data_IF_303254970992
#
_entry.id   IF_303254970992
#
_cell.length_a   1.000
_cell.length_b   1.000
_cell.length_c   1.000
_cell.angle_alpha   90.00
_cell.angle_beta   90.00
_cell.angle_gamma   90.00
#
_symmetry.space_group_name_H-M   'P 1'
#
loop_
_entity.id
_entity.type
_entity.pdbx_description
1 polymer ?
#
# COMPACT_ATOMS: atom_id res chain seq x y z
N UNK A 1 -32.08 -5.98 -9.83
CA UNK A 1 -31.87 -4.69 -9.23
C UNK A 1 -30.62 -4.97 -8.84
N UNK A 2 -30.16 -3.94 -9.42
CA UNK A 2 -28.43 -3.57 -9.64
C UNK A 2 -28.26 -2.68 -7.79
N UNK A 3 -27.96 -3.59 -7.45
CA UNK A 3 -27.11 -3.18 -6.13
C UNK A 3 -25.79 -2.06 -6.19
N UNK A 4 -26.11 -0.69 -6.25
CA UNK A 4 -25.11 -0.01 -6.45
C UNK A 4 -24.07 -0.13 -4.88
N UNK A 5 -23.21 -0.87 -5.57
CA UNK A 5 -22.14 -1.01 -4.38
C UNK A 5 -21.52 0.36 -3.55
N UNK A 6 -21.06 0.69 -3.22
CA UNK A 6 -20.74 1.83 -2.43
C UNK A 6 -19.01 1.77 -2.83
N UNK A 7 -18.64 3.16 -3.19
CA UNK A 7 -17.43 2.85 -3.53
C UNK A 7 -16.29 3.41 -2.77
N UNK A 8 -15.02 2.40 -2.48
CA UNK A 8 -14.19 3.54 -1.13
C UNK A 8 -12.93 3.84 -1.76
N UNK A 9 -12.81 4.76 -1.22
CA UNK A 9 -11.41 5.98 -2.32
C UNK A 9 -10.65 5.56 -1.29
N UNK A 10 -9.23 4.75 -1.27
CA UNK A 10 -8.03 4.95 -0.95
C UNK A 10 -7.04 5.41 -1.13
N UNK A 11 -6.25 5.97 -0.76
CA UNK A 11 -5.05 6.63 -0.71
C UNK A 11 -3.68 5.58 -0.17
N UNK A 12 -2.76 5.23 -1.02
CA UNK A 12 -1.54 4.58 -0.15
C UNK A 12 -0.12 5.40 0.08
N UNK A 13 0.27 5.52 1.38
CA UNK A 13 1.00 6.43 1.34
C UNK A 13 2.21 5.55 1.71
N UNK A 14 3.18 6.25 2.07
CA UNK A 14 4.73 5.39 3.53
C UNK A 14 5.85 5.71 2.39
N UNK A 15 7.19 6.00 3.20
CA UNK A 15 8.35 6.23 2.26
C UNK A 15 8.72 5.06 1.13
N UNK A 16 9.50 5.82 0.62
CA UNK A 16 10.38 4.63 -0.62
C UNK A 16 11.41 3.21 0.18
N UNK A 17 10.79 2.07 -0.52
CA UNK A 17 11.30 1.16 0.11
C UNK A 17 10.32 0.50 1.45
N UNK A 18 9.34 1.17 1.39
CA UNK A 18 7.89 0.32 2.51
C UNK A 18 7.65 -0.78 2.22
N UNK A 19 7.84 -1.07 1.28
CA UNK A 19 6.67 -1.92 0.23
C UNK A 19 5.42 -1.13 -0.08
N UNK A 20 4.92 -0.85 -0.72
CA UNK A 20 3.70 0.04 -1.05
C UNK A 20 3.68 -0.91 -2.40
N UNK A 21 3.99 -0.62 -3.56
CA UNK A 21 3.40 -1.47 -4.58
C UNK A 21 3.49 -2.73 -4.24
N UNK A 22 4.13 -3.30 -3.53
CA UNK A 22 4.40 -4.84 -3.16
C UNK A 22 3.24 -5.49 -2.68
N UNK A 23 3.03 -4.34 -1.41
CA UNK A 23 1.19 -4.86 -0.83
C UNK A 23 0.50 -4.36 -1.76
N UNK A 24 -0.15 -3.38 -2.61
CA UNK A 24 -0.90 -3.50 -3.53
C UNK A 24 -1.37 -4.44 -4.46
N UNK A 25 0.06 -4.63 -5.02
CA UNK A 25 0.22 -6.05 -5.95
C UNK A 25 0.05 -7.46 -5.73
N UNK A 26 0.03 -8.11 -4.29
CA UNK A 26 0.00 -8.76 -4.02
C UNK A 26 -1.61 -9.07 -3.34
N UNK A 27 -2.37 -7.51 -2.99
CA UNK A 27 -3.97 -7.68 -2.42
C UNK A 27 -4.78 -7.64 -4.23
N UNK A 28 -3.65 -6.97 -4.98
CA UNK A 28 -4.42 -6.80 -6.39
C UNK A 28 -4.82 -8.79 -6.94
N UNK A 29 -3.58 -9.46 -6.65
CA UNK A 29 -3.44 -10.68 -6.94
C UNK A 29 -4.10 -11.68 -6.38
N UNK A 30 -4.01 -11.83 -5.45
CA UNK A 30 -5.50 -12.30 -4.04
C UNK A 30 -6.49 -12.00 -4.61
N UNK A 31 -7.30 -10.92 -4.98
CA UNK A 31 -8.81 -10.74 -5.00
C UNK A 31 -9.22 -10.73 -6.46
N UNK A 32 -8.11 -11.30 -7.21
CA UNK A 32 -8.32 -11.80 -8.35
C UNK A 32 -8.40 -11.15 -9.81
N UNK A 33 -8.21 -9.56 -9.18
CA UNK A 33 -8.09 -8.35 -9.79
C UNK A 33 -7.17 -8.12 -11.24
N UNK A 34 -6.29 -8.66 -11.50
CA UNK A 34 -5.25 -9.04 -12.16
C UNK A 34 -5.61 -9.62 -13.51
N UNK A 35 -5.49 -9.14 -14.60
CA UNK A 35 -5.89 -9.78 -15.65
C UNK A 35 -4.80 -11.23 -16.33
N UNK A 36 -5.43 -12.31 -16.40
CA UNK A 36 -4.40 -13.73 -16.57
C UNK A 36 -3.21 -13.39 -17.47
N UNK A 37 -3.26 -12.25 -18.57
CA UNK A 37 -1.89 -12.29 -18.80
C UNK A 37 -0.58 -11.65 -18.11
N UNK A 38 -1.11 -10.59 -17.56
CA UNK A 38 -0.05 -10.29 -16.30
C UNK A 38 -0.03 -11.43 -15.10
N UNK A 39 -0.69 -11.97 -14.60
CA UNK A 39 -0.57 -13.71 -14.28
C UNK A 39 0.54 -14.32 -14.66
N UNK A 40 0.51 -14.94 -15.86
CA UNK A 40 1.31 -15.41 -16.66
C UNK A 40 2.67 -14.90 -16.83
N UNK A 41 2.42 -13.64 -17.11
CA UNK A 41 3.90 -12.55 -16.81
C UNK A 41 4.58 -12.83 -16.00
N UNK A 42 4.17 -12.66 -14.67
CA UNK A 42 4.66 -12.56 -13.31
C UNK A 42 5.37 -14.13 -13.19
N UNK A 43 4.45 -15.04 -13.51
CA UNK A 43 4.78 -16.10 -13.49
C UNK A 43 6.23 -16.80 -14.18
N UNK A 44 5.93 -15.67 -15.42
CA UNK A 44 6.98 -16.21 -16.35
C UNK A 44 8.58 -15.43 -15.89
N UNK A 45 8.40 -14.50 -15.33
CA UNK A 45 9.37 -13.98 -14.49
C UNK A 45 10.20 -14.53 -13.69
N UNK A 46 9.34 -15.21 -12.96
CA UNK A 46 9.60 -16.13 -11.50
C UNK A 46 10.41 -17.27 -12.48
N UNK A 47 9.87 -18.02 -13.42
CA UNK A 47 10.80 -18.85 -13.83
C UNK A 47 12.26 -18.75 -14.69
N UNK A 48 12.17 -17.42 -15.03
CA UNK A 48 13.38 -17.03 -15.95
C UNK A 48 14.26 -16.80 -14.90
N UNK A 49 14.30 -16.04 -13.68
CA UNK A 49 14.81 -15.19 -12.69
C UNK A 49 15.46 -16.43 -11.51
N UNK A 50 14.45 -17.25 -11.69
CA UNK A 50 15.01 -18.78 -10.15
C UNK A 50 14.11 -18.26 -9.01
N UNK A 51 13.77 -17.10 -9.07
CA UNK A 51 13.32 -16.51 -7.82
C UNK A 51 12.26 -17.59 -6.85
N UNK A 52 12.44 -17.83 -5.80
CA UNK A 52 11.72 -18.24 -4.78
C UNK A 52 10.66 -18.17 -4.77
N UNK A 53 10.30 -16.56 -4.82
CA UNK A 53 8.94 -15.64 -4.66
C UNK A 53 8.37 -14.78 -5.92
N UNK A 54 7.39 -14.71 -6.17
CA UNK A 54 6.48 -13.49 -7.31
C UNK A 54 7.31 -12.17 -6.67
N UNK A 55 7.45 -11.38 -7.79
CA UNK A 55 7.77 -10.09 -7.62
C UNK A 55 5.95 -9.09 -7.60
N UNK A 56 5.36 -9.08 -6.65
CA UNK A 56 3.77 -8.38 -7.08
C UNK A 56 4.35 -6.88 -7.52
N UNK A 57 5.16 -6.24 -7.19
CA UNK A 57 5.63 -4.86 -7.70
C UNK A 57 5.24 -4.25 -9.06
N UNK A 58 5.98 -5.83 -9.58
CA UNK A 58 6.01 -5.78 -11.44
C UNK A 58 4.76 -5.52 -11.99
N UNK A 59 3.30 -5.87 -11.27
CA UNK A 59 2.16 -5.97 -11.53
C UNK A 59 1.61 -4.11 -11.31
N UNK A 60 2.04 -3.27 -11.22
CA UNK A 60 1.72 -1.86 -10.93
C UNK A 60 2.49 -0.75 -11.66
N UNK A 61 3.98 -1.66 -12.30
CA UNK A 61 5.15 -0.66 -12.83
C UNK A 61 4.59 -0.20 -14.15
N UNK A 62 3.88 1.07 -14.62
CA UNK A 62 2.80 1.10 -15.86
C UNK A 62 3.72 2.20 -16.54
N UNK A 63 4.83 2.94 -15.91
CA UNK A 63 5.10 4.06 -16.98
C UNK A 63 6.75 3.24 -16.81
N UNK A 64 7.56 3.31 -18.31
CA UNK A 64 9.08 3.03 -18.20
C UNK A 64 10.06 3.81 -17.25
N UNK A 65 9.99 5.14 -17.10
CA UNK A 65 10.83 5.27 -16.16
C UNK A 65 10.38 5.15 -14.48
N UNK A 66 9.13 4.96 -14.13
CA UNK A 66 9.18 4.05 -13.06
C UNK A 66 10.12 2.65 -12.77
N UNK A 67 9.93 1.84 -13.82
CA UNK A 67 10.51 0.51 -14.07
C UNK A 67 11.50 0.87 -13.71
N UNK A 68 12.35 1.88 -14.53
CA UNK A 68 14.16 1.90 -14.68
C UNK A 68 14.65 2.48 -13.17
N UNK A 69 13.42 3.89 -12.79
CA UNK A 69 14.25 3.90 -11.35
C UNK A 69 13.62 3.21 -10.20
N UNK A 70 12.67 2.36 -10.40
CA UNK A 70 12.17 1.56 -9.10
C UNK A 70 11.39 2.75 -8.17
N UNK A 71 11.02 3.78 -8.68
CA UNK A 71 9.79 4.52 -7.68
C UNK A 71 8.32 4.86 -8.10
N UNK A 72 7.75 4.91 -7.50
CA UNK A 72 6.22 5.69 -8.22
C UNK A 72 6.89 7.43 -8.39
N UNK A 73 6.36 7.57 -9.71
CA UNK A 73 6.72 9.02 -9.82
C UNK A 73 5.47 10.00 -9.95
N UNK A 74 4.18 9.29 -10.55
CA UNK A 74 2.85 10.11 -10.39
C UNK A 74 1.57 8.95 -10.06
N UNK A 75 0.97 9.48 -9.62
CA UNK A 75 -0.90 8.85 -8.77
C UNK A 75 -0.93 8.24 -9.82
N UNK A 76 -1.04 6.59 -9.37
CA UNK A 76 -1.59 5.44 -9.96
C UNK A 76 -2.71 4.95 -9.50
N UNK A 77 -4.10 5.37 -10.02
CA UNK A 77 -5.01 4.68 -9.94
C UNK A 77 -5.27 3.65 -10.42
N UNK A 78 -5.98 2.42 -9.48
CA UNK A 78 -6.00 1.31 -9.81
C UNK A 78 -7.39 1.06 -9.07
N UNK A 79 -8.30 0.39 -10.15
CA UNK A 79 -9.91 -0.40 -9.77
C UNK A 79 -9.82 -1.76 -9.22
N UNK A 80 -10.50 -1.91 -8.52
CA UNK A 80 -10.79 -3.84 -8.33
C UNK A 80 -12.50 -3.43 -7.20
N UNK A 81 -13.29 -4.50 -7.23
CA UNK A 81 -14.42 -4.84 -6.62
C UNK A 81 -14.47 -6.28 -6.23
N UNK A 82 -15.01 -6.29 -4.41
CA UNK A 82 -15.79 -7.70 -3.99
C UNK A 82 -16.65 -7.38 -4.31
N UNK A 83 -17.24 -9.09 -3.94
CA UNK A 83 -19.08 -9.15 -3.52
C UNK A 83 -19.71 -7.98 -2.93
N UNK A 84 -19.11 -7.00 -2.06
CA UNK A 84 -19.39 -6.59 -0.92
C UNK A 84 -19.25 -5.19 -1.70
N UNK A 85 -18.24 -4.62 -2.16
CA UNK A 85 -17.79 -3.34 -2.37
C UNK A 85 -17.13 -2.94 -3.49
N UNK A 86 -17.14 -1.63 -3.77
CA UNK A 86 -15.99 -1.59 -5.01
C UNK A 86 -15.03 -0.49 -4.63
N UNK A 87 -13.49 -0.37 -5.06
CA UNK A 87 -12.82 0.39 -4.22
C UNK A 87 -11.92 0.77 -5.71
N UNK A 88 -11.27 2.29 -5.16
CA UNK A 88 -10.40 2.64 -5.77
C UNK A 88 -9.30 3.36 -5.22
N UNK A 89 -7.96 2.40 -5.52
CA UNK A 89 -6.52 2.73 -4.70
C UNK A 89 -5.94 3.92 -5.46
N UNK A 90 -5.52 4.78 -4.73
CA UNK A 90 -4.33 6.20 -5.50
C UNK A 90 -3.26 5.38 -4.51
N UNK A 91 -2.35 5.11 -5.77
CA UNK A 91 -0.95 4.53 -5.12
C UNK A 91 0.06 6.09 -5.34
N UNK A 92 0.45 6.32 -4.44
CA UNK A 92 1.20 7.68 -4.01
C UNK A 92 2.84 7.56 -4.08
N UNK A 93 3.45 8.41 -4.97
CA UNK A 93 4.59 8.30 -4.28
C UNK A 93 5.35 8.37 -3.50
N UNK A 94 6.32 8.15 -2.80
CA UNK A 94 6.74 7.67 -1.64
C UNK A 94 7.82 8.65 -1.49
N UNK A 95 8.48 9.50 -2.68
CA UNK A 95 9.65 10.14 -2.72
C UNK A 95 9.05 11.76 -1.92
N UNK A 96 9.79 12.20 -1.04
CA UNK A 96 9.93 13.43 -0.96
C UNK A 96 9.41 14.60 -1.61
N UNK A 97 10.25 14.67 -3.34
CA UNK A 97 10.35 15.68 -4.07
C UNK A 97 8.75 15.39 -4.68
N UNK A 98 8.07 14.55 -4.51
CA UNK A 98 6.65 14.12 -5.03
C UNK A 98 5.40 14.35 -4.25
N UNK A 99 6.17 15.11 -2.88
CA UNK A 99 5.20 14.93 -2.07
C UNK A 99 3.81 16.03 -2.56
N UNK A 100 3.50 17.17 -3.98
CA UNK A 100 2.66 17.48 -4.21
C UNK A 100 1.36 16.27 -4.95
N UNK A 101 1.90 15.54 -5.76
CA UNK A 101 1.44 14.07 -6.12
C UNK A 101 0.39 13.18 -5.26
N UNK A 102 1.17 12.90 -3.89
CA UNK A 102 0.50 12.73 -2.74
C UNK A 102 -0.49 13.58 -2.63
N UNK A 103 -0.67 14.67 -1.95
CA UNK A 103 -1.50 16.00 -1.32
C UNK A 103 -2.40 15.86 -2.20
N UNK A 104 -2.53 15.39 -4.04
CA UNK A 104 -3.64 15.43 -4.72
C UNK A 104 -4.25 14.00 -4.65
N UNK A 105 -3.72 12.83 -4.78
CA UNK A 105 -4.11 11.41 -4.32
C UNK A 105 -5.28 11.27 -2.89
N UNK A 106 -4.51 12.27 -2.14
CA UNK A 106 -5.26 12.35 -0.32
C UNK A 106 -6.26 12.59 -0.28
N UNK A 107 -6.65 14.11 -1.52
CA UNK A 107 -8.04 15.08 -1.32
C UNK A 107 -9.10 14.33 -2.28
N UNK A 108 -8.45 13.03 -2.46
CA UNK A 108 -9.33 12.70 -3.15
C UNK A 108 -10.47 10.99 -2.37
N UNK A 109 -9.40 11.11 -1.20
CA UNK A 109 -9.40 9.63 -0.78
C UNK A 109 -10.56 9.88 0.86
N UNK A 110 -11.04 8.62 0.84
CA UNK A 110 -11.52 8.56 1.97
C UNK A 110 -11.09 8.04 3.21
N UNK A 111 -9.92 6.95 2.76
CA UNK A 111 -8.96 6.43 3.82
C UNK A 111 -7.68 6.75 3.41
N UNK A 112 -7.10 6.76 4.10
CA UNK A 112 -5.55 6.75 4.16
C UNK A 112 -4.59 5.19 4.20
N UNK A 113 -4.28 4.33 3.58
CA UNK A 113 -3.11 3.46 4.38
C UNK A 113 -2.03 3.82 4.60
N UNK A 114 -1.51 4.28 5.46
CA UNK A 114 -0.03 4.65 5.47
C UNK A 114 1.31 3.33 6.12
N UNK A 115 1.91 3.10 5.01
CA UNK A 115 3.11 1.95 4.97
C UNK A 115 4.12 2.46 6.00
N UNK A 116 4.31 1.43 7.06
CA UNK A 116 5.47 1.60 8.04
C UNK A 116 6.27 0.46 7.71
N UNK A 117 7.83 0.32 7.64
CA UNK A 117 8.71 -0.63 7.78
C UNK A 117 8.62 -0.95 9.27
N UNK A 118 8.97 -2.01 9.37
CA UNK A 118 9.12 -2.48 11.03
C UNK A 118 10.27 -2.41 11.31
N UNK A 119 11.28 -2.31 10.74
CA UNK A 119 12.53 -2.69 10.48
C UNK A 119 13.61 -0.86 10.72
N UNK A 120 12.87 -0.08 10.37
CA UNK A 120 12.86 1.25 10.60
C UNK A 120 12.21 2.32 11.47
N UNK A 121 11.06 1.64 11.85
CA UNK A 121 9.87 2.11 12.67
C UNK A 121 9.08 3.73 11.87
N UNK A 122 8.99 4.67 12.96
CA UNK A 122 8.61 5.73 12.05
C UNK A 122 9.28 6.65 11.88
N UNK A 123 8.94 7.43 11.00
CA UNK A 123 9.98 8.15 10.27
C UNK A 123 9.34 9.12 10.02
N UNK A 124 9.92 10.32 9.75
CA UNK A 124 10.05 11.99 9.05
C UNK A 124 8.85 11.90 8.18
N UNK A 125 9.17 11.03 7.36
CA UNK A 125 8.43 11.13 5.89
C UNK A 125 7.14 10.24 6.17
N UNK A 126 6.85 9.18 7.18
CA UNK A 126 5.67 8.89 7.43
C UNK A 126 5.00 9.70 8.47
N UNK A 127 5.61 10.65 9.20
CA UNK A 127 4.50 11.80 9.84
C UNK A 127 3.92 12.86 9.33
N UNK A 128 5.20 12.47 8.00
CA UNK A 128 4.91 13.92 6.57
C UNK A 128 3.35 13.08 6.25
N UNK A 129 3.52 12.02 5.65
CA UNK A 129 2.68 11.66 4.69
C UNK A 129 1.07 11.70 5.95
N UNK A 130 1.08 11.45 6.80
CA UNK A 130 -0.12 11.31 7.99
C UNK A 130 -0.73 12.91 7.93
N UNK A 131 0.27 14.22 7.77
CA UNK A 131 -0.18 15.54 8.28
C UNK A 131 -0.45 15.66 6.69
N UNK A 132 -0.03 15.31 5.56
CA UNK A 132 -1.11 15.50 4.88
C UNK A 132 -1.91 15.27 4.27
N UNK A 133 -2.05 13.82 4.45
CA UNK A 133 -3.49 12.97 5.02
C UNK A 133 -4.43 13.71 5.80
N UNK A 134 -4.43 13.88 6.98
CA UNK A 134 -5.19 15.09 7.89
C UNK A 134 -5.59 15.97 7.46
N UNK A 135 -5.01 16.97 6.85
CA UNK A 135 -4.62 18.25 6.20
C UNK A 135 -5.69 18.49 5.31
N UNK A 136 -5.76 17.15 4.25
CA UNK A 136 -7.11 17.16 3.11
C UNK A 136 -8.11 16.48 3.54
N UNK A 137 -7.84 15.87 4.96
CA UNK A 137 -9.45 16.15 5.50
C UNK A 137 -9.81 14.37 5.43
N UNK A 138 -9.00 13.93 5.76
CA UNK A 138 -9.01 12.25 5.85
C UNK A 138 -9.22 12.00 7.16
N UNK A 139 -10.23 11.22 7.43
CA UNK A 139 -10.09 11.00 8.67
C UNK A 139 -10.19 9.62 9.74
N UNK A 140 -10.18 8.89 8.39
CA UNK A 140 -9.59 7.36 9.00
C UNK A 140 -8.32 6.71 8.48
N UNK A 141 -7.71 6.53 8.97
CA UNK A 141 -6.02 6.07 8.97
C UNK A 141 -6.02 4.33 9.46
N UNK A 142 -5.24 3.58 7.99
CA UNK A 142 -4.67 2.49 8.65
C UNK A 142 -3.53 2.60 8.21
N UNK A 143 -2.78 2.09 9.56
CA UNK A 143 -1.20 1.44 9.32
C UNK A 143 -0.73 0.45 9.33
N UNK A 144 -0.19 0.33 7.61
CA UNK A 144 0.62 -1.20 7.72
C UNK A 144 1.31 -1.35 8.48
N UNK A 145 1.89 -2.00 8.98
CA UNK A 145 3.16 -2.45 10.00
C UNK A 145 3.63 -3.22 9.12
N UNK A 146 4.90 -3.10 7.63
CA UNK A 146 5.02 -4.05 7.08
C UNK A 146 6.56 -4.11 7.40
N UNK A 147 6.83 -6.02 6.68
CA UNK A 147 7.91 -6.87 6.64
C UNK A 147 8.18 -6.84 8.28
N UNK A 148 6.92 -7.13 8.38
CA UNK A 148 6.78 -7.78 10.17
C UNK A 148 7.58 -9.47 9.83
N UNK A 149 7.68 -9.94 8.98
CA UNK A 149 8.19 -11.56 8.54
C UNK A 149 10.01 -11.17 9.07
N UNK A 150 10.78 -9.92 8.77
CA UNK A 150 12.02 -9.79 8.69
C UNK A 150 12.27 -9.49 10.22
N UNK A 151 11.64 -8.76 11.33
CA UNK A 151 11.56 -8.73 12.08
C UNK A 151 10.78 -9.70 13.44
N UNK A 152 10.37 -10.95 12.61
CA UNK A 152 10.01 -12.25 13.50
C UNK A 152 8.63 -12.23 14.14
N UNK A 153 7.75 -10.95 13.47
CA UNK A 153 6.37 -10.81 14.33
C UNK A 153 6.56 -10.68 15.28
N UNK A 154 7.61 -9.64 15.96
CA UNK A 154 8.32 -9.31 17.48
C UNK A 154 6.50 -7.78 17.90
N UNK A 155 6.18 -8.38 18.72
CA UNK A 155 5.33 -7.37 19.67
C UNK A 155 5.58 -5.87 19.66
N UNK A 156 6.93 -6.01 20.38
CA UNK A 156 7.10 -5.02 20.70
C UNK A 156 7.70 -3.71 19.74
N UNK A 157 8.26 -4.12 18.53
CA UNK A 157 8.32 -3.28 17.23
C UNK A 157 7.22 -3.14 17.22
N UNK A 158 5.90 -3.58 16.90
CA UNK A 158 4.68 -3.78 16.43
C UNK A 158 4.30 -1.95 17.26
N UNK A 159 4.06 -2.61 18.70
CA UNK A 159 3.55 -1.75 19.58
C UNK A 159 4.59 -0.04 19.97
N UNK A 160 5.86 -0.27 19.52
CA UNK A 160 6.89 1.01 19.53
C UNK A 160 6.31 1.92 18.13
N UNK A 161 5.61 1.42 16.93
CA UNK A 161 5.31 1.82 15.54
C UNK A 161 3.59 2.55 16.45
N UNK A 162 2.63 1.39 16.76
CA UNK A 162 1.61 2.05 17.55
C UNK A 162 1.60 3.38 18.68
N UNK A 163 2.92 3.07 19.39
CA UNK A 163 2.98 4.61 20.19
C UNK A 163 3.57 5.59 19.80
N UNK A 164 4.11 6.15 18.52
CA UNK A 164 4.11 6.68 17.55
C UNK A 164 3.03 7.72 17.34
N UNK A 165 1.55 7.29 17.03
CA UNK A 165 0.43 7.74 16.53
C UNK A 165 -0.43 7.99 17.74
N UNK A 166 -0.38 7.61 18.84
CA UNK A 166 -0.82 7.05 20.80
C UNK A 166 -2.41 8.19 19.94
N UNK A 167 -2.18 9.81 19.60
CA UNK A 167 -3.20 10.66 19.89
C UNK A 167 -3.85 10.72 19.07
N UNK A 168 -4.16 9.68 18.20
CA UNK A 168 -5.42 9.88 17.17
C UNK A 168 -6.53 8.44 17.31
N UNK A 169 -7.62 8.87 17.62
CA UNK A 169 -8.44 8.03 17.98
C UNK A 169 -9.27 7.16 17.01
N UNK A 170 -8.66 6.83 15.29
CA UNK A 170 -9.08 6.69 14.53
C UNK A 170 -8.04 6.50 13.12
N UNK A 171 -7.35 5.41 14.61
CA UNK A 171 -6.16 4.90 13.55
C UNK A 171 -6.19 3.06 13.89
N UNK A 172 -6.45 2.31 12.35
CA UNK A 172 -6.27 0.52 12.67
C UNK A 172 -4.61 0.36 12.65
N UNK A 173 -4.03 0.01 12.88
CA UNK A 173 -3.13 -0.90 13.16
C UNK A 173 -3.08 -2.40 12.71
N UNK A 174 -2.06 -2.84 11.32
CA UNK A 174 -2.19 -4.11 11.22
C UNK A 174 -0.75 -4.44 10.95
N UNK A 175 -0.06 -5.62 11.65
CA UNK A 175 0.97 -6.00 11.29
C UNK A 175 0.90 -6.68 9.96
N UNK A 176 1.78 -6.76 8.91
CA UNK A 176 1.48 -7.10 7.72
C UNK A 176 3.22 -7.73 7.25
N UNK A 177 2.92 -8.37 6.27
CA UNK A 177 4.17 -8.53 5.46
C UNK A 177 3.75 -9.18 4.03
N UNK A 178 4.03 -7.74 3.46
CA UNK A 178 3.53 -7.90 1.93
C UNK A 178 4.04 -8.92 1.04
N UNK A 179 5.23 -9.41 1.24
CA UNK A 179 5.81 -10.31 0.62
C UNK A 179 5.69 -11.47 1.05
N UNK A 180 5.40 -12.04 1.76
CA UNK A 180 4.72 -13.00 2.61
C UNK A 180 3.15 -13.34 2.71
N UNK A 181 2.64 -12.07 2.16
CA UNK A 181 0.84 -12.18 1.87
C UNK A 181 0.37 -11.89 3.82
N UNK A 182 1.16 -11.86 4.56
CA UNK A 182 0.71 -11.81 5.69
C UNK A 182 -0.55 -10.88 6.00
N UNK A 183 -1.47 -11.11 6.55
CA UNK A 183 -2.51 -10.41 6.84
C UNK A 183 -3.01 -9.45 6.02
N UNK A 184 -2.54 -9.19 4.39
CA UNK A 184 -2.91 -8.48 3.06
C UNK A 184 -4.47 -8.86 3.18
N UNK A 185 -5.43 -9.91 3.24
CA UNK A 185 -6.60 -9.95 3.37
C UNK A 185 -7.26 -9.36 4.10
N UNK A 186 -6.68 -9.28 5.50
CA UNK A 186 -7.50 -8.71 6.88
C UNK A 186 -7.82 -7.35 6.55
N UNK A 187 -7.09 -6.44 5.64
CA UNK A 187 -7.49 -5.00 4.92
C UNK A 187 -8.69 -5.32 4.19
N UNK A 188 -9.00 -5.93 3.61
CA UNK A 188 -10.86 -6.07 2.61
C UNK A 188 -11.68 -6.30 3.48
#
# INVERSE_FOLDING_TARGET
VFLMRELLKIVTCGSVDDGKSTLIGHLMYNIRAVFTDQQAELEQVKKNTGASDLDYSLLLDGLEAEREQGITIDVAYRYFSTPKRSFIIADCPGHSEYTRNMAVGASFADIAVILVDATKGVLPQTLRHYKICSLMGIKNFVFAVNKMDLVGYDKKVFDGVVCGFKENKNCLFLPVSAKMGDNITSLS
#
